data_IF_897951705642
#
_entry.id   IF_897951705642
#
_cell.length_a   1.000
_cell.length_b   1.000
_cell.length_c   1.000
_cell.angle_alpha   90.00
_cell.angle_beta   90.00
_cell.angle_gamma   90.00
#
_symmetry.space_group_name_H-M   'P 1'
#
loop_
_entity.id
_entity.type
_entity.pdbx_description
1 polymer ?
#
# COMPACT_ATOMS: atom_id res chain seq x y z
N UNK A 1 3.75 -2.88 -18.00
CA UNK A 1 2.19 -2.54 -17.14
C UNK A 1 1.43 -3.77 -17.14
N UNK A 2 1.15 -4.05 -16.49
CA UNK A 2 0.10 -4.77 -15.75
C UNK A 2 -1.18 -4.20 -15.79
N UNK A 3 -1.83 -4.20 -17.50
CA UNK A 3 -2.95 -3.72 -17.38
C UNK A 3 -4.17 -4.82 -17.42
N UNK A 4 -4.71 -4.78 -16.40
CA UNK A 4 -5.97 -5.29 -16.82
C UNK A 4 -6.46 -6.62 -17.60
N UNK A 5 -6.89 -6.77 -18.92
CA UNK A 5 -7.13 -8.08 -19.16
C UNK A 5 -5.85 -8.69 -19.76
N UNK A 6 -4.64 -8.20 -20.12
CA UNK A 6 -3.45 -9.27 -20.32
C UNK A 6 -2.74 -9.61 -19.21
N UNK A 7 -3.35 -9.31 -18.20
CA UNK A 7 -2.50 -9.23 -16.72
C UNK A 7 -3.23 -10.39 -16.52
N UNK A 8 -4.82 -11.30 -17.00
CA UNK A 8 -5.22 -11.98 -16.25
C UNK A 8 -4.49 -13.86 -16.84
N UNK A 9 -4.50 -14.46 -15.83
CA UNK A 9 -3.57 -15.51 -16.36
C UNK A 9 -4.68 -16.63 -17.19
N UNK A 10 -4.13 -17.15 -17.45
CA UNK A 10 -4.71 -18.43 -18.17
C UNK A 10 -5.40 -19.37 -17.09
N UNK A 11 -6.58 -19.91 -17.27
CA UNK A 11 -7.29 -20.81 -16.42
C UNK A 11 -8.16 -19.63 -15.47
N UNK A 12 -8.17 -18.78 -15.55
CA UNK A 12 -9.53 -18.14 -14.29
C UNK A 12 -10.20 -17.51 -15.11
N UNK A 13 -11.43 -17.91 -15.66
CA UNK A 13 -13.28 -17.86 -16.12
C UNK A 13 -13.67 -17.29 -15.70
N UNK A 14 -13.98 -15.78 -16.47
CA UNK A 14 -14.91 -14.83 -15.38
C UNK A 14 -13.82 -13.84 -14.84
N UNK A 15 -12.48 -14.10 -14.89
CA UNK A 15 -11.84 -12.51 -14.67
C UNK A 15 -11.98 -11.63 -15.33
N UNK A 16 -12.51 -10.46 -14.73
CA UNK A 16 -12.47 -9.32 -15.58
C UNK A 16 -11.57 -8.17 -15.44
N UNK A 17 -11.15 -7.54 -16.45
CA UNK A 17 -9.74 -6.28 -16.27
C UNK A 17 -11.09 -5.31 -15.18
N UNK A 18 -10.38 -5.15 -13.99
CA UNK A 18 -11.04 -3.92 -13.59
C UNK A 18 -10.38 -2.55 -13.51
N UNK A 19 -9.25 -2.30 -14.12
CA UNK A 19 -9.24 -1.05 -14.64
C UNK A 19 -8.57 -0.37 -16.27
N UNK A 20 -8.55 0.52 -16.71
CA UNK A 20 -8.14 1.06 -17.78
C UNK A 20 -6.54 1.13 -18.22
N UNK A 21 -5.58 0.20 -17.57
CA UNK A 21 -4.36 0.26 -17.14
C UNK A 21 -3.53 1.27 -16.88
N UNK A 22 -4.70 2.64 -15.99
CA UNK A 22 -4.14 3.75 -15.22
C UNK A 22 -4.15 3.85 -14.16
N UNK A 23 -4.17 2.73 -13.62
CA UNK A 23 -4.11 2.73 -11.82
C UNK A 23 -2.88 2.85 -11.63
N UNK A 24 -2.02 3.47 -10.93
CA UNK A 24 -1.41 3.81 -10.60
C UNK A 24 -1.22 5.22 -9.37
N UNK A 25 -0.46 4.85 -8.19
CA UNK A 25 -0.16 5.71 -7.81
C UNK A 25 1.31 6.47 -7.76
N UNK A 26 0.87 7.70 -8.48
CA UNK A 26 2.16 8.54 -8.70
C UNK A 26 2.85 8.92 -7.09
N UNK A 27 3.97 8.73 -7.94
CA UNK A 27 5.41 9.27 -6.50
C UNK A 27 5.35 10.44 -6.26
N UNK A 28 4.13 11.45 -6.72
CA UNK A 28 3.92 12.76 -6.82
C UNK A 28 3.68 13.50 -5.95
N UNK A 29 3.29 12.78 -5.02
CA UNK A 29 2.15 13.86 -4.64
C UNK A 29 -0.01 13.47 -4.40
N UNK A 30 0.39 12.36 -4.33
CA UNK A 30 -1.10 11.51 -4.83
C UNK A 30 -1.93 11.63 -3.41
N UNK A 31 -3.19 11.73 -3.41
CA UNK A 31 -3.82 11.66 -1.93
C UNK A 31 -4.43 10.54 -1.96
N UNK A 32 -3.84 9.99 -0.99
CA UNK A 32 -4.94 8.73 -0.42
C UNK A 32 -5.31 8.59 0.79
N UNK A 33 -7.21 8.24 0.94
CA UNK A 33 -7.57 8.34 1.90
C UNK A 33 -8.82 7.04 2.29
N UNK A 34 -8.65 6.47 3.44
CA UNK A 34 -9.43 6.24 4.46
C UNK A 34 -10.92 5.99 4.62
N UNK A 35 -11.73 5.56 3.97
CA UNK A 35 -12.81 6.35 4.37
C UNK A 35 -13.89 5.08 5.37
N UNK A 36 -14.78 5.14 5.61
CA UNK A 36 -15.99 4.29 6.73
C UNK A 36 -17.28 4.12 5.66
N UNK A 37 -18.11 2.98 6.09
CA UNK A 37 -19.07 2.62 5.63
C UNK A 37 -20.21 3.91 5.77
N UNK A 38 -19.84 4.90 6.27
CA UNK A 38 -20.61 5.97 5.70
C UNK A 38 -19.91 6.92 4.69
N UNK A 39 -19.16 6.80 4.27
CA UNK A 39 -18.03 7.36 3.21
C UNK A 39 -17.26 8.79 4.06
N UNK A 40 -17.57 8.76 5.13
CA UNK A 40 -16.61 10.11 5.93
C UNK A 40 -15.19 9.32 5.91
N UNK A 41 -14.31 10.27 5.68
CA UNK A 41 -12.68 10.42 5.99
C UNK A 41 -12.37 9.96 7.06
N UNK A 42 -12.07 8.83 7.55
CA UNK A 42 -11.45 8.40 9.21
C UNK A 42 -9.83 8.67 8.93
N UNK A 43 -9.32 8.87 7.42
CA UNK A 43 -7.93 8.83 7.96
C UNK A 43 -7.28 8.97 6.24
N UNK A 44 -5.91 10.27 5.85
CA UNK A 44 -5.57 10.44 5.12
C UNK A 44 -4.20 10.48 5.17
N UNK A 45 -3.64 10.66 3.47
CA UNK A 45 -1.81 10.52 3.52
C UNK A 45 -1.87 11.14 2.13
N UNK A 46 -0.84 12.00 2.15
CA UNK A 46 -0.59 12.46 0.75
C UNK A 46 1.15 10.95 0.51
N UNK A 47 1.08 10.94 -0.49
CA UNK A 47 1.36 10.10 -1.11
C UNK A 47 3.14 10.72 -2.08
N UNK A 48 3.92 10.88 -0.69
CA UNK A 48 4.39 12.08 -1.76
C UNK A 48 6.24 11.36 -2.14
N UNK A 49 6.74 12.00 -3.39
CA UNK A 49 7.91 11.25 -3.75
C UNK A 49 9.23 10.75 -2.54
N UNK A 50 8.94 12.13 -1.55
CA UNK A 50 9.96 11.58 -0.38
C UNK A 50 10.02 10.24 0.27
N UNK A 51 9.16 9.51 0.01
CA UNK A 51 8.52 8.35 1.13
C UNK A 51 8.58 7.38 -0.13
N UNK A 52 7.69 7.84 -1.49
CA UNK A 52 7.37 7.22 -2.54
C UNK A 52 8.63 6.52 -3.44
N UNK A 53 9.57 7.06 -3.48
CA UNK A 53 10.57 6.92 -4.55
C UNK A 53 11.69 6.00 -4.14
N UNK A 54 11.54 5.09 -2.49
CA UNK A 54 12.00 4.23 -2.00
C UNK A 54 11.50 2.74 -2.65
N UNK A 55 12.62 2.30 -3.36
CA UNK A 55 11.96 0.79 -4.09
C UNK A 55 12.04 -0.22 -3.15
N UNK A 56 11.23 -1.55 -2.77
CA UNK A 56 11.58 -2.32 -2.07
C UNK A 56 11.21 -2.08 -0.72
N UNK A 57 10.74 -1.07 -0.17
CA UNK A 57 10.66 -0.38 1.31
C UNK A 57 9.20 0.20 1.37
N UNK A 58 8.61 -0.70 2.69
CA UNK A 58 7.16 0.06 3.42
C UNK A 58 7.31 1.15 3.65
N UNK A 59 6.19 2.31 3.43
CA UNK A 59 5.73 3.00 4.19
C UNK A 59 4.92 2.43 5.37
N UNK A 60 5.66 2.85 6.73
CA UNK A 60 5.17 2.85 8.08
C UNK A 60 4.17 4.09 8.63
N UNK A 61 3.06 4.14 9.53
CA UNK A 61 2.40 5.09 10.17
C UNK A 61 3.40 4.94 11.62
N UNK A 62 3.72 6.20 12.25
CA UNK A 62 4.48 6.14 13.30
C UNK A 62 4.33 7.49 14.17
N UNK A 63 3.77 7.27 15.07
CA UNK A 63 3.42 6.01 16.09
C UNK A 63 2.28 4.93 15.29
N UNK A 64 2.58 4.17 15.38
CA UNK A 64 1.45 2.59 15.18
C UNK A 64 -0.07 3.17 15.57
N UNK A 65 -1.14 3.04 15.14
CA UNK A 65 -2.45 3.19 15.76
C UNK A 65 -2.59 4.77 16.12
N UNK A 66 -1.73 5.41 16.25
CA UNK A 66 -2.20 6.94 16.53
C UNK A 66 -2.35 7.66 15.03
N UNK A 67 -4.15 8.27 15.19
CA UNK A 67 -4.70 9.35 14.17
C UNK A 67 -4.02 10.34 14.14
N UNK A 68 -3.40 10.72 12.33
CA UNK A 68 -2.82 11.81 12.01
C UNK A 68 -1.44 11.68 12.27
N UNK A 69 -0.89 10.10 12.62
CA UNK A 69 0.70 10.15 12.95
C UNK A 69 1.21 10.02 11.36
N UNK A 70 2.67 10.68 11.08
CA UNK A 70 3.13 10.83 10.17
C UNK A 70 3.64 9.05 9.84
N UNK A 71 4.09 9.15 8.35
CA UNK A 71 4.64 7.86 7.74
C UNK A 71 6.12 8.34 7.54
N UNK A 72 7.21 6.82 8.29
CA UNK A 72 8.34 6.54 7.72
C UNK A 72 8.38 5.51 6.98
N UNK A 73 9.69 5.51 6.42
CA UNK A 73 10.14 3.94 5.98
C UNK A 73 10.99 3.06 6.70
N UNK A 74 9.88 1.57 6.99
CA UNK A 74 10.62 0.98 7.25
C UNK A 74 11.88 0.58 8.08
N UNK A 75 12.92 1.07 7.04
CA UNK A 75 14.39 0.91 7.46
C UNK A 75 14.39 2.02 8.07
N UNK A 76 13.48 2.86 8.81
CA UNK A 76 13.91 4.12 9.29
C UNK A 76 13.72 3.84 11.30
N UNK A 77 12.65 2.83 10.88
CA UNK A 77 11.54 2.35 11.93
C UNK A 77 12.30 1.11 12.68
N UNK A 78 13.49 0.18 11.90
CA UNK A 78 13.67 -1.22 12.16
C UNK A 78 14.80 -1.48 11.55
N UNK A 79 16.21 -1.91 12.12
CA UNK A 79 17.07 -2.37 11.17
C UNK A 79 16.47 -3.93 10.33
N UNK A 80 15.42 -4.56 10.98
CA UNK A 80 14.72 -5.75 9.85
C UNK A 80 14.61 -5.23 8.52
N UNK A 81 14.97 -6.03 8.04
CA UNK A 81 14.99 -6.37 6.37
C UNK A 81 13.21 -6.60 6.22
N UNK A 82 12.61 -6.94 7.21
CA UNK A 82 11.14 -7.28 6.39
C UNK A 82 10.45 -7.21 8.08
N UNK A 83 8.99 -6.71 8.08
CA UNK A 83 8.07 -6.69 9.20
C UNK A 83 8.46 -8.16 9.06
N UNK A 84 8.56 -8.44 11.23
CA UNK A 84 8.40 -9.75 11.73
C UNK A 84 7.49 -10.07 10.68
N UNK A 85 7.74 -11.16 9.81
CA UNK A 85 6.08 -11.74 9.47
C UNK A 85 5.88 -12.89 10.52
N UNK A 86 4.84 -12.36 11.07
CA UNK A 86 4.15 -14.14 11.37
C UNK A 86 3.48 -14.23 10.45
N UNK A 87 3.47 -15.82 10.32
CA UNK A 87 2.81 -16.29 9.29
C UNK A 87 0.70 -15.62 8.78
N UNK A 88 0.16 -15.85 8.07
CA UNK A 88 -1.24 -16.08 8.17
C UNK A 88 -1.58 -16.06 9.94
N UNK A 89 -1.34 -16.92 10.19
CA UNK A 89 -1.93 -17.72 11.20
C UNK A 89 -1.19 -16.39 12.80
N UNK A 90 -0.30 -15.43 12.25
CA UNK A 90 -0.11 -15.02 13.81
C UNK A 90 1.23 -15.67 14.13
N UNK A 91 1.95 -17.18 13.47
CA UNK A 91 3.05 -17.78 14.21
C UNK A 91 4.31 -16.79 13.27
N UNK A 92 5.76 -17.20 13.78
CA UNK A 92 6.69 -16.60 13.52
C UNK A 92 7.13 -17.85 12.09
N UNK A 93 7.93 -16.77 10.99
CA UNK A 93 7.96 -17.61 9.64
C UNK A 93 8.92 -19.63 10.64
#
# INVERSE_FOLDING_TARGET
MFASASAIPVGTPNAIGSSTGALSLANGGDSVSLRNASGAVVDSLTYSSSLASKDGVSMNRNPDATAGAGFVLHEAMSSLKSSPGTRASGVAF
#
